data_IF_032984227682
#
_entry.id   IF_032984227682
#
_cell.length_a   1.000
_cell.length_b   1.000
_cell.length_c   1.000
_cell.angle_alpha   90.00
_cell.angle_beta   90.00
_cell.angle_gamma   90.00
#
_symmetry.space_group_name_H-M   'P 1'
#
loop_
_entity.id
_entity.type
_entity.pdbx_description
1 polymer ?
#
# COMPACT_ATOMS: atom_id res chain seq x y z
N UNK A 1 8.45 1.67 -3.13
CA UNK A 1 9.35 2.17 -3.89
C UNK A 1 9.35 3.04 -4.92
N UNK A 2 8.61 2.96 -6.03
CA UNK A 2 8.00 3.63 -7.23
C UNK A 2 8.09 5.10 -6.43
N UNK A 3 7.31 5.56 -5.23
CA UNK A 3 7.47 6.87 -4.79
C UNK A 3 8.70 7.71 -3.87
N UNK A 4 9.38 6.49 -3.59
CA UNK A 4 10.36 7.22 -2.94
C UNK A 4 11.62 7.64 -3.97
N UNK A 5 11.35 6.45 -5.08
CA UNK A 5 13.02 6.83 -5.90
C UNK A 5 12.37 8.31 -6.79
N UNK A 6 10.86 8.63 -7.10
CA UNK A 6 10.71 9.43 -7.73
C UNK A 6 10.31 10.62 -6.52
N UNK A 7 10.33 10.71 -5.35
CA UNK A 7 10.14 11.70 -4.65
C UNK A 7 11.82 12.64 -3.98
N UNK A 8 12.57 11.63 -4.39
CA UNK A 8 14.14 11.93 -4.37
C UNK A 8 14.41 12.87 -5.89
N UNK A 9 13.72 12.55 -6.94
CA UNK A 9 14.46 12.90 -8.11
C UNK A 9 13.75 13.78 -8.49
N UNK A 10 12.34 14.59 -8.11
CA UNK A 10 11.54 15.26 -8.39
C UNK A 10 12.08 16.34 -7.91
N UNK A 11 12.07 17.52 -8.32
CA UNK A 11 12.11 18.89 -7.59
C UNK A 11 11.47 20.00 -7.68
N UNK A 12 10.42 20.52 -6.85
CA UNK A 12 10.05 21.68 -6.98
C UNK A 12 10.04 22.75 -5.76
N UNK A 13 9.99 24.00 -6.19
CA UNK A 13 10.13 25.11 -5.52
C UNK A 13 12.06 25.12 -4.71
N UNK A 14 12.62 24.39 -5.74
CA UNK A 14 13.80 24.21 -5.25
C UNK A 14 14.75 23.43 -4.51
N UNK A 15 13.74 22.05 -4.19
CA UNK A 15 14.29 21.24 -3.52
C UNK A 15 13.80 19.91 -4.18
N UNK A 16 14.30 18.82 -3.62
CA UNK A 16 13.26 17.63 -4.03
C UNK A 16 12.01 17.33 -3.35
N UNK A 17 11.24 16.41 -3.70
CA UNK A 17 9.89 16.48 -2.83
C UNK A 17 9.80 15.70 -1.91
N UNK A 18 10.36 14.81 -1.80
CA UNK A 18 11.08 14.01 -0.40
C UNK A 18 11.44 14.94 0.93
N UNK A 19 11.79 16.13 0.28
CA UNK A 19 11.74 17.18 1.48
C UNK A 19 10.92 17.84 2.14
N UNK A 20 9.72 17.57 1.47
CA UNK A 20 7.99 18.14 2.12
C UNK A 20 7.60 17.23 3.40
N UNK A 21 7.34 17.99 3.89
CA UNK A 21 6.80 16.83 5.38
C UNK A 21 5.23 16.01 5.11
N UNK A 22 4.65 16.94 3.73
CA UNK A 22 3.47 16.05 3.79
C UNK A 22 3.83 15.19 2.78
N UNK A 23 4.85 14.48 2.25
CA UNK A 23 5.41 13.90 0.87
C UNK A 23 5.96 12.71 1.89
N UNK A 24 6.66 12.86 2.91
CA UNK A 24 7.31 12.53 4.11
C UNK A 24 6.44 11.77 4.87
N UNK A 25 5.61 12.68 5.42
CA UNK A 25 4.00 11.86 6.27
C UNK A 25 3.06 10.35 4.97
N UNK A 26 3.02 11.05 3.84
CA UNK A 26 2.49 9.91 2.97
C UNK A 26 3.23 8.36 2.75
N UNK A 27 4.46 8.63 2.78
CA UNK A 27 5.34 7.34 2.41
C UNK A 27 5.72 6.84 3.52
N UNK A 28 5.79 7.21 5.01
CA UNK A 28 5.81 7.34 6.42
C UNK A 28 4.53 6.26 6.69
N UNK A 29 3.40 6.88 6.53
CA UNK A 29 2.28 6.08 6.21
C UNK A 29 2.10 4.81 5.35
N UNK A 30 2.42 4.68 4.06
CA UNK A 30 3.27 3.70 3.29
C UNK A 30 3.41 2.39 4.56
N UNK A 31 4.97 2.82 4.42
CA UNK A 31 5.90 2.01 5.53
C UNK A 31 5.00 1.34 6.14
N UNK A 32 4.71 2.45 7.14
CA UNK A 32 3.78 1.40 8.41
C UNK A 32 2.80 0.43 8.18
N UNK A 33 2.14 0.91 7.41
CA UNK A 33 1.17 -0.30 6.21
C UNK A 33 1.55 -1.53 5.86
N UNK A 34 2.52 -1.47 5.19
CA UNK A 34 3.58 -2.19 4.89
C UNK A 34 3.85 -3.72 6.09
N UNK A 35 4.38 -2.65 7.00
CA UNK A 35 4.96 -3.69 8.29
C UNK A 35 3.81 -4.06 8.76
N UNK A 36 2.86 -3.45 9.31
CA UNK A 36 1.52 -3.95 10.17
C UNK A 36 1.37 -4.99 9.13
N UNK A 37 0.82 -5.13 8.03
CA UNK A 37 0.14 -6.22 7.06
C UNK A 37 1.23 -7.40 6.94
N UNK A 38 2.41 -6.94 7.06
CA UNK A 38 3.27 -8.07 7.43
C UNK A 38 3.37 -8.82 8.29
N UNK A 39 3.04 -8.50 9.69
CA UNK A 39 2.98 -8.84 10.92
C UNK A 39 2.01 -9.40 11.09
N UNK A 40 0.70 -9.01 10.09
CA UNK A 40 -1.12 -9.91 10.25
C UNK A 40 -0.43 -11.07 9.57
N UNK A 41 -0.23 -11.14 7.87
CA UNK A 41 -0.40 -12.67 7.54
C UNK A 41 1.29 -12.94 8.03
N UNK A 42 2.74 -13.06 8.55
CA UNK A 42 2.76 -13.69 9.51
C UNK A 42 2.37 -14.78 10.51
N UNK A 43 1.63 -13.67 11.47
CA UNK A 43 1.08 -14.17 12.36
C UNK A 43 -0.20 -15.72 12.03
N UNK A 44 -0.73 -15.01 10.63
CA UNK A 44 -1.74 -15.75 9.96
C UNK A 44 -0.98 -17.38 9.57
N UNK A 45 0.13 -16.79 8.81
CA UNK A 45 0.91 -18.19 8.16
C UNK A 45 1.70 -19.09 9.56
N UNK A 46 1.90 -18.59 10.43
CA UNK A 46 2.28 -18.98 11.24
C UNK A 46 1.43 -19.83 11.90
N UNK A 47 0.31 -19.38 12.77
CA UNK A 47 -0.94 -20.39 13.05
C UNK A 47 -1.34 -21.65 12.55
N UNK A 48 -1.05 -20.95 11.02
CA UNK A 48 -1.46 -21.84 9.87
C UNK A 48 -0.33 -23.55 10.04
N UNK A 49 0.66 -23.18 10.00
CA UNK A 49 2.16 -23.98 10.04
C UNK A 49 1.95 -24.55 11.65
N UNK A 50 1.35 -24.17 12.57
CA UNK A 50 0.84 -24.73 13.98
C UNK A 50 -0.33 -26.00 13.48
N UNK A 51 -1.08 -25.88 12.73
CA UNK A 51 -2.29 -26.67 12.89
C UNK A 51 -3.13 -26.01 13.61
N UNK A 52 -3.06 -24.57 13.75
CA UNK A 52 -4.12 -23.77 14.88
C UNK A 52 -4.94 -23.62 13.90
N UNK A 53 -6.11 -23.17 14.40
CA UNK A 53 -7.58 -22.63 13.63
C UNK A 53 -7.08 -21.19 13.55
N UNK A 54 -7.26 -20.52 12.20
CA UNK A 54 -6.33 -19.03 11.91
C UNK A 54 -7.94 -18.52 11.31
N UNK A 55 -9.19 -18.78 11.00
CA UNK A 55 -9.89 -18.13 9.67
C UNK A 55 -10.04 -16.60 10.16
N UNK A 56 -10.11 -16.23 11.23
CA UNK A 56 -10.05 -14.75 11.83
C UNK A 56 -9.25 -14.26 11.47
N UNK A 57 -7.67 -14.84 11.68
CA UNK A 57 -6.31 -14.14 11.56
C UNK A 57 -6.10 -13.92 9.80
N UNK A 58 -6.69 -14.56 9.49
CA UNK A 58 -6.31 -14.90 8.09
C UNK A 58 -7.47 -13.92 6.99
N UNK A 59 -8.99 -13.73 7.72
CA UNK A 59 -9.83 -12.36 7.44
C UNK A 59 -9.40 -11.22 7.61
N UNK A 60 -9.05 -10.97 9.13
CA UNK A 60 -8.27 -9.77 9.10
C UNK A 60 -7.40 -9.18 8.48
N UNK A 61 -6.26 -10.75 8.48
CA UNK A 61 -4.77 -10.01 7.66
C UNK A 61 -5.59 -9.56 5.63
N UNK A 62 -6.20 -9.81 5.45
CA UNK A 62 -6.44 -10.07 3.94
C UNK A 62 -7.22 -8.62 3.75
N UNK A 63 -8.19 -8.36 4.89
CA UNK A 63 -8.83 -7.31 4.94
C UNK A 63 -8.05 -6.13 5.11
N UNK A 64 -6.94 -5.82 5.97
CA UNK A 64 -6.26 -4.85 6.46
C UNK A 64 -5.26 -4.69 4.82
N UNK A 65 -4.61 -5.65 4.50
CA UNK A 65 -3.73 -5.79 3.19
C UNK A 65 -4.31 -4.76 1.92
N UNK A 66 -5.41 -5.16 1.85
CA UNK A 66 -5.94 -4.88 0.79
C UNK A 66 -6.31 -3.39 0.76
N UNK A 67 -7.04 -3.31 1.51
CA UNK A 67 -7.67 -1.75 2.11
C UNK A 67 -6.39 -0.77 2.36
N UNK A 68 -5.18 -1.32 2.79
CA UNK A 68 -3.98 -0.99 3.04
C UNK A 68 -3.23 -0.74 1.45
N UNK A 69 -3.15 -2.03 0.92
CA UNK A 69 -2.72 -1.81 -0.16
C UNK A 69 -3.04 -0.33 -1.43
N UNK A 70 -4.67 -0.48 -1.65
CA UNK A 70 -5.63 0.11 -2.10
C UNK A 70 -4.97 1.56 -1.71
N UNK A 71 -4.76 2.35 -0.53
CA UNK A 71 -4.69 3.38 0.34
C UNK A 71 -3.41 3.71 -0.05
N UNK A 72 -1.96 3.26 -0.21
CA UNK A 72 -0.93 3.34 -0.88
C UNK A 72 -0.60 3.38 -1.97
N UNK A 73 -1.45 3.04 -2.69
CA UNK A 73 -1.40 3.04 -4.31
C UNK A 73 -2.07 4.29 -5.27
N UNK A 74 -3.03 4.56 -3.91
CA UNK A 74 -3.46 6.08 -3.82
C UNK A 74 -2.93 7.14 -3.92
N UNK A 75 -2.03 7.28 -2.82
CA UNK A 75 -1.22 7.72 -2.05
C UNK A 75 0.19 8.10 -3.18
N UNK A 76 0.90 6.88 -3.86
CA UNK A 76 1.62 7.07 -4.95
C UNK A 76 1.42 7.71 -5.90
N UNK A 77 -0.01 7.92 -6.82
CA UNK A 77 -0.07 8.11 -7.44
C UNK A 77 -0.18 9.61 -7.24
N UNK A 78 -0.66 10.29 -5.66
CA UNK A 78 -0.63 11.43 -5.27
C UNK A 78 1.06 12.08 -5.43
N UNK A 79 1.73 11.16 -5.04
CA UNK A 79 3.16 11.39 -5.16
C UNK A 79 3.84 12.12 -5.88
N UNK A 80 3.24 11.21 -7.35
CA UNK A 80 3.66 11.35 -8.27
C UNK A 80 2.73 12.68 -9.49
N UNK A 81 1.85 13.26 -8.80
CA UNK A 81 1.23 14.20 -9.67
C UNK A 81 0.08 13.49 -10.47
N UNK A 82 0.59 14.85 -12.01
CA UNK A 82 -0.08 14.23 -13.01
C UNK A 82 0.31 12.99 -14.05
N UNK A 83 1.83 12.92 -13.17
CA UNK A 83 2.60 11.61 -13.80
C UNK A 83 2.10 10.45 -13.25
N UNK A 84 1.54 11.06 -11.63
CA UNK A 84 0.88 9.53 -11.43
C UNK A 84 -0.24 8.61 -12.36
N UNK A 85 -0.47 9.64 -13.07
CA UNK A 85 -2.05 9.12 -13.69
C UNK A 85 -1.66 9.23 -15.05
N UNK A 86 -0.46 9.30 -15.53
CA UNK A 86 0.01 8.70 -16.88
C UNK A 86 0.48 7.11 -17.05
N UNK A 87 0.81 6.23 -17.82
CA UNK A 87 1.42 5.25 -18.31
C UNK A 87 2.69 5.20 -18.21
N UNK A 88 3.13 6.69 -18.05
CA UNK A 88 4.46 6.72 -18.01
C UNK A 88 5.20 6.33 -16.75
N UNK A 89 4.69 5.76 -15.47
CA UNK A 89 5.13 5.17 -14.04
C UNK A 89 4.13 4.36 -13.73
N UNK A 90 4.40 3.40 -12.95
CA UNK A 90 3.75 2.21 -13.03
C UNK A 90 2.70 2.27 -11.87
N UNK A 91 2.49 3.86 -11.51
CA UNK A 91 1.60 3.96 -10.13
C UNK A 91 0.43 4.03 -9.93
N UNK A 92 -0.34 4.06 -11.65
CA UNK A 92 -1.73 4.04 -12.44
C UNK A 92 -2.04 2.53 -11.68
N UNK A 93 -0.94 1.69 -12.41
CA UNK A 93 -1.16 0.16 -12.46
C UNK A 93 -1.64 -0.53 -11.49
N UNK A 94 -0.66 0.16 -10.33
CA UNK A 94 -0.51 -0.45 -8.76
C UNK A 94 -2.27 -0.14 -8.31
N UNK A 95 -2.68 1.05 -9.08
CA UNK A 95 -4.26 1.71 -8.16
C UNK A 95 -4.95 0.90 -9.31
N UNK A 96 -5.19 0.75 -10.06
CA UNK A 96 -5.91 -0.74 -10.61
C UNK A 96 -6.25 -1.72 -10.23
N UNK A 97 -4.71 -2.43 -10.07
CA UNK A 97 -4.35 -3.64 -9.30
C UNK A 97 -4.79 -3.80 -8.38
N UNK A 98 -4.86 -2.48 -7.53
CA UNK A 98 -5.13 -2.55 -5.87
C UNK A 98 -6.88 -2.81 -5.78
N UNK A 99 -7.33 -2.63 -6.49
CA UNK A 99 -8.77 -2.05 -6.61
C UNK A 99 -9.72 -3.81 -6.87
N UNK A 100 -9.06 -4.48 -7.48
CA UNK A 100 -9.80 -5.74 -7.37
C UNK A 100 -9.44 -6.83 -6.20
N UNK A 101 -8.64 -6.26 -5.44
CA UNK A 101 -7.77 -7.02 -3.97
C UNK A 101 -8.57 -7.17 -3.04
N UNK A 102 -9.26 -5.71 -3.23
CA UNK A 102 -10.69 -5.45 -1.56
C UNK A 102 -12.09 -5.97 -2.21
N UNK A 103 -12.38 -6.61 -3.31
CA UNK A 103 -13.44 -7.10 -3.99
C UNK A 103 -12.97 -8.72 -4.07
N UNK A 104 -12.21 -9.64 -4.81
CA UNK A 104 -12.05 -10.99 -4.95
C UNK A 104 -11.26 -11.23 -3.66
N UNK A 105 -12.12 -12.80 -3.52
CA UNK A 105 -12.21 -13.92 -2.54
C UNK A 105 -12.30 -13.07 -0.96
N UNK A 106 -13.83 -12.51 -1.07
CA UNK A 106 -14.32 -11.85 -0.47
C UNK A 106 -14.23 -10.35 -0.24
N UNK A 107 -15.53 -9.08 -0.28
CA UNK A 107 -15.36 -7.93 -0.10
C UNK A 107 -14.72 -7.65 1.40
N UNK A 108 -13.78 -6.30 1.56
CA UNK A 108 -13.89 -5.58 3.00
C UNK A 108 -14.81 -5.69 3.90
N UNK A 109 -16.26 -5.89 3.72
CA UNK A 109 -17.64 -6.16 3.91
C UNK A 109 -17.70 -7.27 4.32
N UNK A 110 -17.24 -8.32 4.18
CA UNK A 110 -16.94 -9.87 4.55
C UNK A 110 -16.21 -10.48 5.49
N UNK A 111 -15.51 -9.55 5.40
CA UNK A 111 -13.99 -10.18 6.22
C UNK A 111 -13.99 -9.18 7.49
#
# INVERSE_FOLDING_TARGET
DESIKYAKQRETFGRPIAEYQLVQQMLANMQQSIDAGQLLVWKAGWLKNQGIRNTRETSMAKWFCTDAANRCANDAVQVHGAYGYSDEYNVERHLRNTKSAVIYEGTSQIH
#
